data_IF_328324288346
#
_entry.id   IF_328324288346
#
_cell.length_a   1.000
_cell.length_b   1.000
_cell.length_c   1.000
_cell.angle_alpha   90.00
_cell.angle_beta   90.00
_cell.angle_gamma   90.00
#
_symmetry.space_group_name_H-M   'P 1'
#
loop_
_entity.id
_entity.type
_entity.pdbx_description
1 polymer ?
#
# COMPACT_ATOMS: atom_id res chain seq x y z
N UNK A 1 -15.56 -25.48 -46.94
CA UNK A 1 -14.29 -24.56 -46.13
C UNK A 1 -14.99 -23.32 -46.06
N UNK A 2 -15.80 -22.62 -46.52
CA UNK A 2 -16.69 -21.21 -46.08
C UNK A 2 -17.17 -21.61 -44.35
N UNK A 3 -17.37 -22.49 -44.05
CA UNK A 3 -18.47 -23.10 -42.73
C UNK A 3 -17.20 -23.55 -41.63
N UNK A 4 -15.95 -23.86 -41.91
CA UNK A 4 -14.54 -23.99 -41.02
C UNK A 4 -13.93 -22.85 -41.03
N UNK A 5 -14.04 -21.61 -41.94
CA UNK A 5 -13.72 -20.31 -41.98
C UNK A 5 -14.69 -19.91 -40.26
N UNK A 6 -15.71 -19.74 -40.40
CA UNK A 6 -16.87 -19.29 -39.66
C UNK A 6 -16.21 -20.11 -37.89
N UNK A 7 -16.29 -21.60 -38.44
CA UNK A 7 -16.01 -22.02 -36.96
C UNK A 7 -14.75 -21.31 -36.41
N UNK A 8 -13.85 -21.02 -36.58
CA UNK A 8 -12.54 -21.02 -36.37
C UNK A 8 -12.41 -19.67 -36.19
N UNK A 9 -13.12 -18.58 -36.54
CA UNK A 9 -13.47 -16.97 -35.87
C UNK A 9 -14.34 -17.10 -34.58
N UNK A 10 -15.23 -18.36 -34.81
CA UNK A 10 -16.15 -18.24 -33.36
C UNK A 10 -15.33 -18.71 -31.94
N UNK A 11 -14.26 -20.08 -32.06
CA UNK A 11 -13.33 -20.27 -31.18
C UNK A 11 -11.69 -19.01 -30.60
N UNK A 12 -11.61 -18.56 -31.72
CA UNK A 12 -10.72 -16.74 -31.23
C UNK A 12 -11.24 -16.00 -30.48
N UNK A 13 -12.71 -16.06 -30.25
CA UNK A 13 -13.41 -14.80 -29.56
C UNK A 13 -13.46 -14.90 -27.86
N UNK A 14 -13.19 -16.57 -27.18
CA UNK A 14 -13.51 -16.99 -26.21
C UNK A 14 -12.50 -16.62 -24.98
N UNK A 15 -10.98 -16.12 -25.50
CA UNK A 15 -10.07 -16.72 -24.97
C UNK A 15 -9.52 -15.08 -24.24
N UNK A 16 -10.18 -14.08 -23.97
CA UNK A 16 -9.94 -13.01 -23.45
C UNK A 16 -11.02 -12.44 -22.77
N UNK A 17 -11.34 -12.75 -21.11
CA UNK A 17 -11.81 -12.54 -20.42
C UNK A 17 -10.44 -13.55 -18.95
N UNK A 18 -9.32 -12.61 -18.95
CA UNK A 18 -8.69 -12.95 -17.80
C UNK A 18 -9.02 -11.88 -16.89
N UNK A 19 -9.17 -11.63 -15.51
CA UNK A 19 -9.59 -11.00 -14.40
C UNK A 19 -8.49 -10.27 -14.24
N UNK A 20 -8.45 -9.30 -14.05
CA UNK A 20 -7.56 -8.17 -13.93
C UNK A 20 -8.12 -7.31 -13.08
N UNK A 21 -8.03 -7.67 -11.63
CA UNK A 21 -8.29 -6.75 -10.50
C UNK A 21 -7.21 -7.20 -9.35
N UNK A 22 -6.21 -7.26 -9.29
CA UNK A 22 -5.39 -7.32 -7.87
C UNK A 22 -6.07 -6.18 -6.90
N UNK A 23 -6.88 -7.02 -6.01
CA UNK A 23 -7.04 -6.01 -5.01
C UNK A 23 -5.43 -5.63 -4.92
N UNK A 24 -5.13 -4.22 -4.88
CA UNK A 24 -4.75 -3.82 -4.00
C UNK A 24 -5.29 -3.56 -2.31
N UNK A 25 -4.40 -5.01 -1.57
CA UNK A 25 -4.61 -5.39 -0.12
C UNK A 25 -4.14 -3.99 0.35
N UNK A 26 -4.90 -2.87 0.91
CA UNK A 26 -4.51 -1.73 0.94
C UNK A 26 -3.07 -1.84 2.07
N UNK A 27 -1.92 -2.08 1.77
CA UNK A 27 -0.84 -2.56 2.75
C UNK A 27 -1.40 -1.70 4.02
N UNK A 28 -1.91 -2.40 5.20
CA UNK A 28 -2.07 -1.53 6.11
C UNK A 28 -1.15 -1.22 6.91
N UNK A 29 -0.47 0.00 7.02
CA UNK A 29 0.87 0.37 6.69
C UNK A 29 0.92 0.24 8.83
N UNK A 30 1.85 -0.44 8.66
CA UNK A 30 2.34 -0.92 10.14
C UNK A 30 2.67 0.31 10.63
N UNK A 31 2.33 0.72 11.68
CA UNK A 31 2.68 1.82 12.18
C UNK A 31 3.92 1.39 12.54
N UNK A 32 5.45 1.92 12.63
CA UNK A 32 6.09 1.58 13.07
C UNK A 32 6.91 2.66 13.76
N UNK A 33 7.53 2.74 15.16
CA UNK A 33 8.05 3.24 15.85
C UNK A 33 9.77 3.34 16.08
N UNK A 34 10.27 4.64 15.11
CA UNK A 34 11.66 5.15 15.52
C UNK A 34 12.10 5.06 16.77
N UNK A 35 13.07 4.34 17.27
CA UNK A 35 13.24 4.95 19.15
C UNK A 35 14.21 5.90 18.94
N UNK A 36 14.31 7.01 19.66
CA UNK A 36 15.47 8.15 19.88
C UNK A 36 16.93 7.29 20.90
N UNK A 37 17.92 7.12 19.75
CA UNK A 37 19.52 6.73 20.01
C UNK A 37 19.80 7.94 20.15
N UNK A 38 19.94 9.12 20.13
CA UNK A 38 20.42 10.61 20.19
C UNK A 38 20.05 11.08 19.12
N UNK A 39 19.87 11.03 17.79
CA UNK A 39 19.00 11.87 16.97
C UNK A 39 18.53 12.83 17.22
N UNK A 40 17.60 12.83 17.54
CA UNK A 40 16.74 13.80 18.42
C UNK A 40 16.89 14.45 19.83
N UNK A 41 16.19 15.75 20.27
CA UNK A 41 16.26 15.80 21.45
C UNK A 41 15.99 14.67 22.59
N UNK A 42 16.48 14.74 24.29
CA UNK A 42 16.33 13.94 24.85
C UNK A 42 15.08 14.13 25.65
N UNK A 43 14.01 15.10 24.86
CA UNK A 43 12.92 14.88 25.38
C UNK A 43 11.68 13.74 24.44
N UNK A 44 12.10 13.43 23.18
CA UNK A 44 11.80 12.74 22.40
C UNK A 44 11.66 11.07 22.60
N UNK A 45 11.03 10.40 22.30
CA UNK A 45 11.61 9.09 22.80
C UNK A 45 11.01 8.42 21.80
N UNK A 46 10.25 7.76 20.65
CA UNK A 46 10.22 7.60 19.49
C UNK A 46 9.21 8.48 18.09
N UNK A 47 9.84 8.36 17.09
CA UNK A 47 8.96 8.58 16.41
C UNK A 47 8.26 7.68 15.45
N UNK A 48 6.61 8.18 15.49
CA UNK A 48 5.79 7.29 14.16
C UNK A 48 5.34 8.36 12.97
N UNK A 49 4.98 7.47 11.96
CA UNK A 49 4.61 8.00 10.95
C UNK A 49 3.09 7.69 10.69
N UNK A 50 1.94 8.28 11.06
CA UNK A 50 0.45 8.39 11.06
C UNK A 50 -0.45 9.09 10.69
N UNK A 51 -1.60 8.45 9.56
CA UNK A 51 -2.03 8.95 8.09
C UNK A 51 -1.19 10.21 7.48
N UNK A 52 0.49 9.90 6.99
CA UNK A 52 1.21 11.01 6.49
C UNK A 52 2.04 11.72 7.39
N UNK A 53 1.46 12.28 8.85
CA UNK A 53 2.13 12.87 9.65
C UNK A 53 2.88 12.52 10.74
N UNK A 54 4.29 12.66 11.13
CA UNK A 54 5.05 12.55 11.92
C UNK A 54 4.51 12.89 13.36
N UNK A 55 4.43 11.66 13.81
CA UNK A 55 3.93 11.94 15.53
C UNK A 55 5.36 11.58 16.03
N UNK A 56 5.60 13.07 16.54
CA UNK A 56 6.68 12.85 18.23
C UNK A 56 6.25 12.29 19.40
N UNK A 57 6.70 11.28 19.54
CA UNK A 57 6.46 10.64 21.13
C UNK A 57 7.49 11.27 22.40
N UNK A 58 6.57 12.07 23.28
CA UNK A 58 7.97 12.96 24.25
C UNK A 58 7.29 12.41 25.24
N UNK A 59 8.25 12.72 26.58
CA UNK A 59 8.09 12.60 27.95
C UNK A 59 6.75 13.55 28.63
N UNK A 60 6.18 14.06 27.34
CA UNK A 60 5.52 14.98 28.20
C UNK A 60 3.65 15.19 27.40
N UNK A 61 3.80 13.67 26.29
CA UNK A 61 2.97 13.50 25.26
C UNK A 61 3.27 13.72 23.80
N UNK A 62 2.05 13.58 22.61
CA UNK A 62 2.40 13.37 21.31
C UNK A 62 2.68 14.80 20.97
N UNK A 63 3.70 15.35 20.16
CA UNK A 63 3.41 16.24 18.53
C UNK A 63 3.46 15.90 17.71
N UNK A 64 2.42 16.57 17.23
CA UNK A 64 1.88 15.82 15.54
C UNK A 64 2.81 17.25 14.22
N UNK A 65 3.25 16.91 13.76
CA UNK A 65 3.98 17.21 12.39
C UNK A 65 3.31 16.78 11.18
N UNK A 66 4.02 18.04 9.81
CA UNK A 66 3.81 17.57 8.88
C UNK A 66 5.13 17.37 8.20
#
# INVERSE_FOLDING_TARGET
MKSFFLMLSLFLGITSYTEAVELKQAKKSSTVFIQNKGQWDNSVLFLAKIKGMNAWITKKGIRYDI
#
